data_IF_868976881504
#
_entry.id   IF_868976881504
#
_cell.length_a   1.000
_cell.length_b   1.000
_cell.length_c   1.000
_cell.angle_alpha   90.00
_cell.angle_beta   90.00
_cell.angle_gamma   90.00
#
_symmetry.space_group_name_H-M   'P 1'
#
loop_
_entity.id
_entity.type
_entity.pdbx_description
1 polymer ?
#
# COMPACT_ATOMS: atom_id res chain seq x y z
N UNK A 1 -1.74 -19.89 -19.11
CA UNK A 1 -0.28 -20.53 -18.56
C UNK A 1 -0.69 -21.29 -18.04
N UNK A 2 0.11 -22.93 -17.71
CA UNK A 2 -0.33 -23.87 -16.89
C UNK A 2 0.65 -23.69 -15.90
N UNK A 3 0.16 -23.59 -14.65
CA UNK A 3 1.22 -23.62 -13.30
C UNK A 3 1.36 -24.88 -12.78
N UNK A 4 2.30 -25.81 -14.05
CA UNK A 4 2.47 -27.22 -13.79
C UNK A 4 4.01 -26.65 -12.90
N UNK A 5 3.89 -27.27 -12.06
CA UNK A 5 5.69 -27.56 -11.52
C UNK A 5 6.54 -28.38 -12.69
N UNK A 6 8.12 -27.51 -12.99
CA UNK A 6 8.79 -28.26 -14.02
C UNK A 6 9.32 -29.25 -13.63
N UNK A 7 9.37 -29.50 -12.08
CA UNK A 7 9.72 -30.72 -11.57
C UNK A 7 8.81 -30.79 -10.59
N UNK A 8 9.07 -32.49 -9.97
CA UNK A 8 8.41 -32.63 -8.74
C UNK A 8 8.27 -32.25 -7.17
N UNK A 9 9.74 -31.57 -6.89
CA UNK A 9 9.87 -31.39 -6.09
C UNK A 9 9.49 -29.34 -6.06
N UNK A 10 8.57 -28.56 -6.92
CA UNK A 10 8.52 -27.15 -6.87
C UNK A 10 6.69 -27.40 -6.87
N UNK A 11 6.76 -25.80 -5.71
CA UNK A 11 5.33 -25.61 -5.63
C UNK A 11 4.87 -24.41 -5.88
N UNK A 12 4.10 -23.65 -6.43
CA UNK A 12 3.55 -22.78 -6.84
C UNK A 12 2.02 -22.04 -5.74
N UNK A 13 2.66 -21.43 -5.24
CA UNK A 13 1.56 -20.41 -4.47
C UNK A 13 1.40 -19.12 -5.34
N UNK A 14 -0.77 -18.92 -5.13
CA UNK A 14 -0.82 -17.56 -5.81
C UNK A 14 -1.51 -17.20 -4.65
N UNK A 15 -1.28 -15.75 -4.12
CA UNK A 15 -1.94 -14.82 -3.87
C UNK A 15 -2.49 -13.61 -4.27
N UNK A 16 -3.69 -13.26 -4.38
CA UNK A 16 -4.82 -12.25 -5.50
C UNK A 16 -4.92 -10.95 -4.55
N UNK A 17 -4.30 -10.45 -5.74
CA UNK A 17 -4.12 -9.08 -5.10
C UNK A 17 -5.64 -7.41 -5.27
N UNK A 18 -6.08 -7.61 -6.65
CA UNK A 18 -6.82 -7.29 -7.46
C UNK A 18 -7.48 -7.22 -8.82
N UNK A 19 -8.35 -6.59 -9.55
CA UNK A 19 -8.87 -6.71 -10.51
C UNK A 19 -8.80 -5.31 -11.45
N UNK A 20 -8.33 -5.31 -12.54
CA UNK A 20 -8.28 -3.94 -13.10
C UNK A 20 -8.64 -3.91 -14.80
N UNK A 21 -9.39 -3.36 -15.55
CA UNK A 21 -8.91 -3.61 -16.81
C UNK A 21 -9.08 -4.99 -17.24
N UNK A 22 -10.01 -5.98 -16.57
CA UNK A 22 -9.74 -7.78 -16.98
C UNK A 22 -8.72 -8.46 -16.79
N UNK A 23 -7.69 -8.04 -16.25
CA UNK A 23 -6.53 -8.66 -15.67
C UNK A 23 -6.95 -8.57 -13.86
N UNK A 24 -6.58 -10.22 -13.79
CA UNK A 24 -5.92 -10.23 -12.47
C UNK A 24 -4.61 -9.62 -11.98
N UNK A 25 -4.72 -9.35 -10.94
CA UNK A 25 -2.92 -8.94 -9.95
C UNK A 25 -2.74 -10.03 -8.90
N UNK A 26 -1.73 -10.44 -9.06
CA UNK A 26 -1.61 -11.98 -8.18
C UNK A 26 0.15 -11.72 -7.52
N UNK A 27 0.36 -12.19 -6.28
CA UNK A 27 1.84 -12.31 -5.95
C UNK A 27 1.58 -14.26 -6.20
N UNK A 28 2.73 -14.50 -6.81
CA UNK A 28 3.54 -15.70 -7.50
C UNK A 28 4.81 -16.25 -6.54
N UNK A 29 4.70 -17.37 -5.56
CA UNK A 29 5.70 -17.46 -5.02
C UNK A 29 5.87 -18.96 -5.39
N UNK A 30 6.70 -19.12 -5.84
CA UNK A 30 7.73 -20.65 -6.84
C UNK A 30 8.65 -21.49 -5.46
N UNK A 31 8.43 -22.10 -4.28
CA UNK A 31 9.05 -22.89 -3.74
C UNK A 31 9.41 -24.76 -4.14
N UNK A 32 11.31 -24.08 -3.98
CA UNK A 32 11.55 -26.08 -4.44
C UNK A 32 11.99 -26.35 -3.31
N UNK A 33 11.85 -27.64 -3.25
CA UNK A 33 12.25 -28.34 -2.33
C UNK A 33 13.23 -29.16 -1.89
N UNK A 34 14.11 -29.96 -0.93
CA UNK A 34 15.54 -30.76 -1.19
C UNK A 34 14.90 -31.96 -0.01
N UNK A 35 14.99 -32.70 -0.05
CA UNK A 35 14.80 -34.09 0.89
C UNK A 35 16.22 -33.46 1.91
N UNK A 36 15.60 -33.86 2.99
CA UNK A 36 17.28 -33.62 4.47
C UNK A 36 16.44 -34.43 5.21
N UNK A 37 17.23 -35.30 5.98
CA UNK A 37 17.01 -36.28 6.37
C UNK A 37 15.73 -36.79 6.74
N UNK A 38 15.16 -37.15 5.32
CA UNK A 38 13.95 -37.66 5.27
C UNK A 38 12.72 -36.66 5.46
N UNK A 39 13.15 -35.42 5.97
CA UNK A 39 11.72 -34.46 5.55
C UNK A 39 12.29 -33.26 4.07
N UNK A 40 10.71 -32.90 3.54
CA UNK A 40 10.94 -31.71 2.81
C UNK A 40 11.24 -30.90 3.49
N UNK A 41 12.56 -30.22 2.95
CA UNK A 41 12.87 -28.47 3.03
C UNK A 41 12.62 -27.40 2.32
N UNK A 42 12.09 -26.82 2.42
CA UNK A 42 12.33 -25.74 1.08
C UNK A 42 13.36 -25.00 1.13
N UNK A 43 14.34 -25.03 0.37
CA UNK A 43 15.94 -24.73 0.11
C UNK A 43 15.96 -23.12 -1.27
N UNK A 44 14.55 -22.82 -1.42
CA UNK A 44 14.59 -21.68 -2.91
C UNK A 44 13.14 -21.21 -2.78
N UNK A 45 12.78 -19.97 -2.90
CA UNK A 45 12.03 -19.64 -2.36
C UNK A 45 12.32 -18.24 -3.47
N UNK A 46 11.50 -18.10 -4.73
CA UNK A 46 11.27 -17.15 -5.86
C UNK A 46 9.60 -16.70 -5.58
N UNK A 47 9.75 -15.26 -5.05
CA UNK A 47 8.38 -14.71 -5.10
C UNK A 47 8.58 -13.20 -6.97
N UNK A 48 7.13 -13.64 -7.49
CA UNK A 48 6.58 -12.15 -8.06
C UNK A 48 5.63 -11.66 -7.69
N UNK A 49 5.14 -10.57 -8.61
CA UNK A 49 4.34 -9.89 -9.04
C UNK A 49 4.14 -9.86 -10.28
N UNK A 50 2.60 -10.34 -10.81
CA UNK A 50 2.11 -10.86 -12.26
C UNK A 50 1.27 -10.43 -12.10
N UNK A 51 0.39 -9.79 -13.32
CA UNK A 51 -0.72 -9.82 -13.88
C UNK A 51 -0.96 -11.09 -14.93
N UNK A 52 -2.75 -11.55 -14.45
CA UNK A 52 -3.18 -12.52 -15.30
C UNK A 52 -4.20 -12.17 -16.14
N UNK A 53 -3.85 -12.29 -17.74
CA UNK A 53 -5.03 -11.33 -18.20
C UNK A 53 -6.29 -12.67 -18.95
N UNK A 54 -7.44 -12.02 -18.28
CA UNK A 54 -8.92 -13.01 -17.92
C UNK A 54 -8.93 -13.58 -19.03
N UNK A 55 -8.92 -13.07 -20.36
CA UNK A 55 -9.87 -13.43 -21.76
C UNK A 55 -9.03 -13.91 -22.52
N UNK A 56 -6.91 -13.85 -22.21
CA UNK A 56 -6.41 -14.41 -23.17
C UNK A 56 -5.62 -16.00 -22.63
N UNK A 57 -5.65 -15.61 -20.86
CA UNK A 57 -4.92 -16.51 -19.85
C UNK A 57 -3.31 -16.47 -20.07
N UNK A 58 -3.15 -15.43 -20.40
CA UNK A 58 -1.39 -14.75 -20.52
C UNK A 58 -1.27 -14.36 -18.74
N UNK A 59 0.11 -14.53 -18.36
CA UNK A 59 0.59 -14.40 -17.58
C UNK A 59 2.01 -13.47 -17.21
N UNK A 60 1.87 -12.22 -16.82
CA UNK A 60 3.13 -11.60 -17.74
C UNK A 60 3.74 -11.00 -15.91
N UNK A 61 4.91 -11.11 -16.18
CA UNK A 61 5.52 -10.63 -14.33
C UNK A 61 5.70 -9.13 -14.57
N UNK A 62 5.55 -8.63 -13.88
CA UNK A 62 5.32 -7.11 -13.46
C UNK A 62 6.75 -6.77 -12.90
N UNK A 63 7.21 -7.75 -11.32
CA UNK A 63 8.47 -7.09 -10.56
C UNK A 63 8.48 -8.42 -10.20
N UNK A 64 10.19 -9.20 -9.93
CA UNK A 64 10.10 -9.89 -8.71
C UNK A 64 11.36 -9.57 -7.53
N UNK A 65 11.56 -10.61 -6.88
CA UNK A 65 12.46 -10.60 -5.56
C UNK A 65 13.79 -10.94 -5.67
N UNK A 66 14.17 -10.49 -7.07
CA UNK A 66 15.63 -10.32 -7.26
C UNK A 66 16.89 -9.83 -6.35
N UNK A 67 16.28 -8.79 -5.82
CA UNK A 67 17.18 -8.01 -4.73
C UNK A 67 17.26 -8.90 -3.36
N UNK A 68 16.62 -9.40 -3.14
CA UNK A 68 15.99 -10.57 -1.65
C UNK A 68 14.55 -10.01 -1.23
N UNK A 69 14.18 -8.60 -1.45
CA UNK A 69 13.03 -8.48 -0.92
C UNK A 69 11.52 -7.79 -2.22
N UNK A 70 10.49 -8.60 -2.05
CA UNK A 70 9.33 -8.28 -2.65
C UNK A 70 9.21 -7.38 -2.76
N UNK A 71 8.79 -6.64 -4.00
CA UNK A 71 8.79 -5.37 -4.20
C UNK A 71 7.02 -5.10 -3.96
N UNK A 72 6.61 -3.98 -3.35
CA UNK A 72 5.51 -3.39 -2.67
C UNK A 72 4.57 -3.58 -4.67
N UNK A 73 3.38 -3.76 -4.69
CA UNK A 73 2.91 -3.54 -5.91
C UNK A 73 1.72 -2.36 -5.27
N UNK A 74 1.32 -0.91 -5.82
CA UNK A 74 0.58 0.01 -5.06
C UNK A 74 -0.44 0.33 -5.92
N UNK A 75 -0.07 0.05 -7.63
CA UNK A 75 -2.08 -0.23 -8.90
C UNK A 75 -1.30 -0.13 -10.20
N UNK A 76 -2.39 -0.38 -10.34
CA UNK A 76 -2.00 -0.96 -12.01
C UNK A 76 -3.15 -0.42 -12.43
N UNK A 77 -2.69 0.69 -13.83
CA UNK A 77 -3.93 1.48 -14.60
C UNK A 77 -3.64 1.16 -15.99
N UNK A 78 -4.83 0.98 -16.72
CA UNK A 78 -4.03 -0.08 -18.20
C UNK A 78 -2.81 -0.72 -17.98
N UNK A 79 -1.83 0.13 -18.72
CA UNK A 79 -0.56 -0.38 -19.10
C UNK A 79 0.36 0.12 -18.41
N UNK A 80 0.12 1.10 -16.91
CA UNK A 80 0.88 1.63 -16.15
C UNK A 80 0.62 0.30 -15.18
N UNK A 81 2.02 -0.13 -14.14
CA UNK A 81 1.84 -0.33 -12.36
C UNK A 81 3.23 0.59 -11.94
N UNK A 82 2.63 0.77 -10.67
CA UNK A 82 3.62 1.37 -9.78
C UNK A 82 4.08 0.66 -8.77
N UNK A 83 5.20 0.54 -8.55
CA UNK A 83 5.57 -0.49 -7.56
C UNK A 83 6.99 0.26 -6.97
N UNK A 84 7.05 -0.14 -5.65
CA UNK A 84 7.99 0.12 -4.46
C UNK A 84 8.52 -0.98 -4.45
N UNK A 85 10.33 -0.80 -5.00
CA UNK A 85 11.53 -1.69 -4.03
C UNK A 85 11.95 -1.09 -2.93
N UNK A 86 12.40 -2.55 -1.97
CA UNK A 86 12.94 -1.89 -0.70
C UNK A 86 14.19 -2.68 -1.12
N UNK A 87 15.62 -1.86 -0.97
CA UNK A 87 17.10 -2.12 -0.75
C UNK A 87 17.78 -2.23 0.18
N UNK A 88 18.22 -2.86 1.04
CA UNK A 88 19.37 -2.72 2.18
C UNK A 88 20.40 -1.69 2.15
N UNK A 89 20.38 -0.49 2.64
CA UNK A 89 21.83 0.15 2.38
C UNK A 89 22.76 -0.14 2.34
N UNK A 90 24.40 -0.29 1.32
CA UNK A 90 25.26 -0.74 1.49
C UNK A 90 26.33 -0.30 2.94
N UNK A 91 26.62 -1.30 3.77
CA UNK A 91 27.10 -1.53 4.47
C UNK A 91 26.13 -1.61 6.08
N UNK A 92 25.34 -1.99 5.85
CA UNK A 92 24.46 -2.00 6.93
C UNK A 92 24.87 -3.31 7.52
N UNK A 93 24.65 -3.73 8.55
CA UNK A 93 24.79 -4.73 9.63
C UNK A 93 23.46 -5.78 9.12
N UNK A 94 24.12 -6.97 8.93
CA UNK A 94 22.78 -8.31 9.34
C UNK A 94 21.72 -7.69 9.96
N UNK A 95 20.49 -7.94 9.44
CA UNK A 95 19.29 -7.75 10.63
C UNK A 95 19.41 -8.51 11.69
N UNK A 96 19.34 -9.87 11.30
CA UNK A 96 19.72 -10.77 12.69
C UNK A 96 20.85 -10.25 13.88
N UNK A 97 22.27 -9.90 13.19
CA UNK A 97 23.43 -9.35 14.16
C UNK A 97 22.77 -7.93 14.51
N UNK A 98 21.87 -7.39 13.95
CA UNK A 98 21.53 -6.01 14.39
C UNK A 98 21.07 -6.44 15.30
N UNK A 99 19.53 -6.99 15.49
CA UNK A 99 18.31 -7.34 16.33
C UNK A 99 18.98 -7.53 17.57
N UNK A 100 20.12 -8.86 17.69
CA UNK A 100 20.62 -9.29 18.49
C UNK A 100 21.28 -8.21 19.95
N UNK A 101 22.11 -7.34 19.23
CA UNK A 101 22.23 -5.74 19.96
C UNK A 101 21.18 -4.61 20.68
N UNK A 102 20.27 -5.30 20.37
CA UNK A 102 19.12 -4.36 20.47
C UNK A 102 18.50 -4.42 21.57
N UNK A 103 17.69 -3.57 22.43
CA UNK A 103 16.73 -3.67 23.36
C UNK A 103 15.87 -5.04 23.28
N UNK A 104 15.02 -5.38 23.82
CA UNK A 104 13.97 -6.63 24.00
C UNK A 104 12.48 -5.48 22.90
N UNK A 105 11.71 -6.29 22.61
CA UNK A 105 10.96 -5.61 21.60
C UNK A 105 11.42 -4.70 20.76
N UNK A 106 12.50 -4.47 20.31
CA UNK A 106 12.62 -3.80 19.17
C UNK A 106 12.57 -4.87 17.90
N UNK A 107 12.26 -4.20 16.37
CA UNK A 107 11.11 -4.95 15.43
C UNK A 107 12.40 -5.00 14.49
N UNK A 108 12.41 -5.80 12.83
CA UNK A 108 12.67 -5.40 11.77
C UNK A 108 12.35 -4.19 11.10
N UNK A 109 10.80 -3.67 11.20
CA UNK A 109 10.28 -2.21 11.20
C UNK A 109 11.52 -1.40 11.84
N UNK A 110 12.49 -1.04 12.76
CA UNK A 110 13.27 -0.56 13.37
C UNK A 110 14.65 -0.25 12.50
N UNK A 111 14.87 -1.41 12.11
CA UNK A 111 15.95 -1.89 11.36
C UNK A 111 15.86 -1.34 10.21
N UNK A 112 14.50 -1.48 9.66
CA UNK A 112 14.26 -0.98 7.85
C UNK A 112 14.28 0.77 7.96
N UNK A 113 13.81 0.89 8.88
CA UNK A 113 13.87 2.68 9.33
C UNK A 113 15.30 3.28 9.12
N UNK A 114 16.08 2.61 9.19
CA UNK A 114 17.56 3.19 9.50
C UNK A 114 18.43 2.76 8.17
N UNK A 115 17.99 1.44 7.70
CA UNK A 115 18.95 0.89 6.60
C UNK A 115 18.77 0.73 5.44
N UNK A 116 16.95 0.60 5.25
CA UNK A 116 16.49 0.74 3.94
C UNK A 116 16.53 1.81 3.24
N UNK A 117 16.90 1.86 1.77
CA UNK A 117 16.07 2.78 0.56
C UNK A 117 15.01 2.61 -0.03
N UNK A 118 14.02 3.27 0.09
CA UNK A 118 13.03 3.15 -0.63
C UNK A 118 12.78 3.60 -2.06
N UNK A 119 12.36 2.62 -3.17
CA UNK A 119 12.04 3.77 -4.65
C UNK A 119 10.88 3.30 -4.76
N UNK A 120 10.51 4.13 -5.90
CA UNK A 120 9.03 4.02 -6.19
C UNK A 120 9.15 4.37 -7.90
N UNK A 121 8.49 3.79 -8.19
CA UNK A 121 8.31 2.87 -9.64
C UNK A 121 7.54 3.22 -10.88
N UNK A 122 7.45 3.24 -12.04
CA UNK A 122 6.06 3.48 -12.50
C UNK A 122 7.02 2.52 -13.81
N UNK A 123 5.76 1.53 -14.31
CA UNK A 123 6.47 0.52 -15.53
C UNK A 123 5.47 0.40 -16.10
N UNK A 124 5.72 0.90 -17.45
CA UNK A 124 5.10 0.11 -18.42
C UNK A 124 4.86 -1.09 -19.18
N UNK A 125 3.56 -1.91 -19.09
CA UNK A 125 3.89 -3.55 -18.70
C UNK A 125 3.70 -3.37 -20.30
N UNK A 126 3.65 -3.07 -21.40
CA UNK A 126 3.71 -3.35 -23.13
C UNK A 126 5.38 -3.26 -23.42
N UNK A 127 5.80 -2.36 -22.71
CA UNK A 127 7.31 -1.99 -23.11
C UNK A 127 8.44 -2.13 -22.69
N UNK A 128 8.06 -2.17 -21.06
CA UNK A 128 8.79 -2.84 -19.98
C UNK A 128 9.88 -1.67 -19.47
N UNK A 129 9.71 -0.24 -20.18
CA UNK A 129 10.26 0.89 -19.82
C UNK A 129 9.46 1.11 -18.04
N UNK A 130 10.45 1.14 -17.57
CA UNK A 130 10.56 1.72 -16.30
C UNK A 130 10.98 3.52 -15.94
N UNK A 131 10.38 3.70 -15.58
CA UNK A 131 10.67 5.49 -14.89
C UNK A 131 10.39 5.49 -13.17
N UNK A 132 11.61 6.10 -12.51
CA UNK A 132 11.81 6.42 -11.58
C UNK A 132 10.41 7.60 -11.05
N UNK A 133 10.29 7.55 -9.67
CA UNK A 133 8.94 8.74 -9.39
C UNK A 133 9.68 9.00 -7.99
N UNK A 134 10.41 8.13 -7.11
CA UNK A 134 10.82 8.49 -6.14
C UNK A 134 12.22 7.96 -6.17
N UNK A 135 13.39 8.23 -6.05
CA UNK A 135 14.68 7.81 -5.28
C UNK A 135 15.42 8.53 -4.42
N UNK A 136 14.74 7.94 -2.99
CA UNK A 136 15.29 8.56 -1.72
C UNK A 136 16.07 7.87 -0.67
N UNK A 137 16.62 8.00 -0.68
CA UNK A 137 17.49 6.75 0.55
C UNK A 137 17.90 7.45 1.84
N UNK A 138 17.06 8.49 2.23
CA UNK A 138 17.44 8.83 3.26
C UNK A 138 15.58 8.92 3.89
N UNK A 139 14.85 9.00 3.03
CA UNK A 139 13.45 8.85 4.11
C UNK A 139 12.79 7.75 3.38
N UNK A 140 11.77 7.36 4.85
CA UNK A 140 10.86 6.52 4.50
C UNK A 140 9.52 6.84 3.17
N UNK A 141 9.33 6.49 2.35
CA UNK A 141 8.56 6.25 1.42
C UNK A 141 6.71 5.68 1.73
N UNK A 142 6.19 6.39 2.36
CA UNK A 142 5.11 5.81 2.84
C UNK A 142 3.99 6.19 1.60
N UNK A 143 2.91 4.83 1.28
CA UNK A 143 2.07 4.89 0.23
C UNK A 143 1.06 4.32 0.58
N UNK A 144 -0.32 4.52 -0.24
CA UNK A 144 -1.51 4.13 0.23
C UNK A 144 -1.74 2.71 0.06
N UNK A 145 -2.44 2.15 1.18
CA UNK A 145 -3.27 0.52 0.84
C UNK A 145 -3.36 0.49 -0.63
N UNK A 146 -2.80 -1.14 -1.37
CA UNK A 146 -3.20 -1.05 -2.38
C UNK A 146 -4.48 -1.60 -2.65
N UNK A 147 -4.89 -1.99 -1.62
CA UNK A 147 -6.22 -2.53 -1.40
C UNK A 147 -7.52 -1.61 -1.28
N UNK A 148 -7.18 -0.48 -1.30
CA UNK A 148 -8.07 0.55 -0.93
C UNK A 148 -7.82 1.82 -1.88
N UNK A 149 -7.10 1.57 -2.99
CA UNK A 149 -6.70 2.74 -3.83
C UNK A 149 -6.40 2.46 -5.20
N UNK A 150 -7.06 1.12 -5.73
CA UNK A 150 -7.16 0.74 -7.24
C UNK A 150 -7.45 1.96 -7.78
N UNK A 151 -6.93 2.61 -8.94
CA UNK A 151 -7.70 3.43 -9.68
C UNK A 151 -6.32 4.37 -10.80
N UNK A 152 -6.68 5.13 -11.04
CA UNK A 152 -5.79 5.93 -11.93
C UNK A 152 -4.51 6.58 -10.82
N UNK A 153 -4.88 7.13 -9.99
CA UNK A 153 -3.81 7.34 -8.84
C UNK A 153 -3.42 6.37 -8.22
N UNK A 154 -2.22 6.99 -8.03
CA UNK A 154 -1.22 6.14 -6.53
C UNK A 154 -1.22 7.34 -5.91
N UNK A 155 -0.80 7.66 -4.34
CA UNK A 155 -0.55 8.50 -3.38
C UNK A 155 0.54 7.85 -2.76
N UNK A 156 1.48 8.14 -2.23
CA UNK A 156 2.76 8.37 -1.47
C UNK A 156 3.36 9.56 -0.99
N UNK A 157 3.57 9.92 -0.03
CA UNK A 157 4.25 10.62 1.34
C UNK A 157 6.01 10.60 1.26
N UNK A 158 6.39 11.36 1.09
CA UNK A 158 8.34 11.94 1.47
C UNK A 158 8.24 13.10 2.31
N UNK A 159 8.95 12.17 3.21
CA UNK A 159 9.08 13.35 4.57
C UNK A 159 7.71 13.95 4.94
N UNK A 160 7.48 15.41 5.21
CA UNK A 160 6.25 15.65 5.04
C UNK A 160 4.95 15.79 4.30
N UNK A 161 5.89 15.99 3.00
CA UNK A 161 4.77 16.04 2.09
C UNK A 161 3.82 14.83 1.62
N UNK A 162 2.84 15.28 1.02
CA UNK A 162 2.06 14.22 0.54
C UNK A 162 1.81 14.39 -1.33
N UNK A 163 1.59 13.69 -1.93
CA UNK A 163 1.86 13.72 -3.43
C UNK A 163 1.07 12.45 -3.91
N UNK A 164 0.60 12.75 -4.72
CA UNK A 164 -0.34 11.66 -5.88
C UNK A 164 0.84 11.86 -7.34
N UNK A 165 1.09 10.49 -7.90
CA UNK A 165 0.98 10.07 -9.29
C UNK A 165 0.22 9.52 -10.03
N UNK A 166 -0.27 10.59 -11.10
CA UNK A 166 -1.46 10.18 -11.75
C UNK A 166 -0.62 9.18 -12.89
N UNK A 167 -1.16 7.85 -12.96
CA UNK A 167 -0.77 6.75 -13.66
C UNK A 167 -1.51 7.34 -15.66
N UNK A 168 -2.75 7.97 -15.76
CA UNK A 168 -2.58 8.00 -17.35
C UNK A 168 -1.98 9.13 -17.46
N UNK A 169 -1.95 10.64 -17.15
CA UNK A 169 -0.81 11.31 -17.80
C UNK A 169 0.59 11.54 -17.31
N UNK A 170 1.08 10.47 -16.49
CA UNK A 170 2.32 9.98 -15.62
C UNK A 170 3.02 11.07 -14.99
N UNK A 171 2.32 11.60 -14.34
CA UNK A 171 2.57 13.09 -13.73
C UNK A 171 2.85 12.89 -11.90
N UNK A 172 3.85 13.75 -11.58
CA UNK A 172 3.58 14.11 -10.34
C UNK A 172 3.04 14.97 -9.92
N UNK A 173 2.36 15.69 -8.77
CA UNK A 173 1.64 16.50 -8.49
C UNK A 173 1.82 16.54 -6.36
N UNK A 174 2.41 17.56 -6.32
CA UNK A 174 2.54 17.60 -4.62
C UNK A 174 0.80 18.36 -4.39
N UNK A 175 0.54 17.47 -2.88
CA UNK A 175 -0.81 17.99 -3.22
C UNK A 175 -0.76 18.44 -1.39
N UNK A 176 -0.14 18.06 -0.56
CA UNK A 176 -0.07 19.00 0.92
C UNK A 176 0.80 18.66 1.87
N UNK A 177 1.37 19.48 2.84
CA UNK A 177 2.57 19.69 3.35
C UNK A 177 1.85 19.29 5.12
N UNK A 178 1.89 18.49 5.58
CA UNK A 178 1.85 18.54 7.11
C UNK A 178 2.91 19.39 7.34
N UNK A 179 2.44 20.18 9.13
CA UNK A 179 2.54 21.37 9.71
C UNK A 179 3.67 20.39 10.97
N UNK A 180 3.97 19.53 11.00
CA UNK A 180 4.47 18.43 11.74
C UNK A 180 4.90 17.11 11.34
N UNK A 181 5.86 16.18 11.61
CA UNK A 181 5.84 14.99 12.06
C UNK A 181 4.76 14.24 12.78
N UNK A 182 3.81 13.58 11.91
CA UNK A 182 3.24 13.00 12.45
C UNK A 182 3.36 11.75 12.78
N UNK A 183 2.87 10.37 12.88
CA UNK A 183 3.12 8.86 13.07
C UNK A 183 1.97 8.34 12.57
N UNK A 184 1.63 6.81 12.26
CA UNK A 184 0.68 5.81 11.63
C UNK A 184 -0.07 6.58 10.57
N UNK A 185 0.47 6.75 9.84
CA UNK A 185 0.34 7.09 8.55
C UNK A 185 -1.01 6.61 7.43
N UNK A 186 -2.06 6.85 7.46
CA UNK A 186 -3.24 5.80 6.49
C UNK A 186 -3.61 6.56 5.65
N UNK A 187 -3.44 6.01 4.45
CA UNK A 187 -4.10 7.06 3.08
C UNK A 187 -4.82 5.81 2.30
N UNK A 188 -6.30 6.77 1.66
CA UNK A 188 -7.19 6.40 0.91
C UNK A 188 -7.35 7.34 -0.33
N UNK A 189 -8.17 6.60 -1.21
CA UNK A 189 -8.56 7.65 -2.44
C UNK A 189 -10.12 7.59 -2.52
N UNK A 190 -11.03 8.06 -2.08
CA UNK A 190 -12.30 8.41 -2.07
C UNK A 190 -13.16 9.52 -3.23
N UNK A 191 -13.89 9.55 -3.58
CA UNK A 191 -14.43 10.80 -4.64
C UNK A 191 -13.64 11.52 -4.99
N UNK A 192 -12.10 10.88 -5.53
CA UNK A 192 -11.35 12.25 -5.86
C UNK A 192 -10.62 13.07 -5.15
N UNK A 193 -10.72 12.90 -3.71
CA UNK A 193 -9.98 13.01 -2.39
C UNK A 193 -9.02 11.83 -2.42
N UNK A 194 -7.82 12.42 -1.79
CA UNK A 194 -6.96 11.49 -0.73
C UNK A 194 -7.53 12.00 0.77
N UNK A 195 -7.72 10.97 1.56
CA UNK A 195 -8.29 11.11 2.77
C UNK A 195 -7.04 10.46 3.46
N UNK A 196 -6.44 11.53 4.00
CA UNK A 196 -5.16 11.32 4.79
C UNK A 196 -5.10 11.04 6.14
N UNK A 197 -5.10 10.20 7.10
CA UNK A 197 -5.17 9.53 8.64
C UNK A 197 -3.86 9.66 9.14
N UNK A 198 -3.96 10.45 10.47
CA UNK A 198 -2.25 10.32 10.90
C UNK A 198 -2.29 9.84 12.28
N UNK A 199 -1.30 10.11 13.33
CA UNK A 199 -1.68 9.80 14.51
C UNK A 199 -2.41 8.48 15.17
N UNK A 200 -3.03 8.49 16.70
CA UNK A 200 -3.23 7.42 17.13
C UNK A 200 -4.44 8.25 18.57
N UNK A 201 -5.47 7.71 18.64
CA UNK A 201 -6.10 7.55 19.84
C UNK A 201 -6.63 9.03 19.81
N UNK A 202 -6.36 9.99 20.77
CA UNK A 202 -6.49 11.41 20.73
C UNK A 202 -5.64 12.47 20.22
N UNK A 203 -4.85 11.82 19.29
CA UNK A 203 -3.48 12.54 18.63
C UNK A 203 -4.39 12.85 16.71
N UNK A 204 -5.25 11.50 16.93
CA UNK A 204 -5.64 11.38 15.60
C UNK A 204 -6.61 12.34 14.77
N UNK A 205 -5.40 12.53 13.35
CA UNK A 205 -6.08 14.11 12.53
C UNK A 205 -6.53 13.42 11.48
N UNK A 206 -7.56 13.66 10.35
CA UNK A 206 -7.58 13.52 9.38
C UNK A 206 -7.81 14.79 8.26
N UNK A 207 -7.61 14.68 7.01
CA UNK A 207 -7.81 15.48 6.08
C UNK A 207 -8.33 14.84 4.56
N UNK A 208 -9.36 15.92 4.06
CA UNK A 208 -9.97 15.44 2.80
C UNK A 208 -8.72 16.10 1.95
N UNK A 209 -8.39 16.28 1.09
CA UNK A 209 -7.52 16.42 0.00
C UNK A 209 -8.23 16.30 -1.47
N UNK A 210 -8.46 17.32 -1.95
CA UNK A 210 -9.10 17.61 -3.61
C UNK A 210 -7.84 17.38 -4.42
N UNK A 211 -7.79 15.92 -5.24
CA UNK A 211 -6.94 15.90 -6.39
C UNK A 211 -7.00 16.68 -7.80
N UNK A 212 -7.77 17.39 -7.91
CA UNK A 212 -8.26 18.48 -8.73
C UNK A 212 -7.77 20.11 -8.65
N UNK A 213 -8.00 20.13 -7.56
CA UNK A 213 -7.79 21.91 -6.98
C UNK A 213 -7.18 22.02 -5.96
N UNK A 214 -6.84 20.96 -4.90
CA UNK A 214 -5.55 21.14 -4.39
C UNK A 214 -6.08 22.00 -2.65
N UNK A 215 -7.85 21.60 -2.76
CA UNK A 215 -8.54 22.39 -1.80
C UNK A 215 -8.22 20.70 -0.09
N UNK A 216 -7.86 21.62 0.47
CA UNK A 216 -7.79 20.79 1.60
C UNK A 216 -8.74 21.00 2.84
N UNK A 217 -9.92 20.24 3.55
CA UNK A 217 -10.27 20.30 4.76
C UNK A 217 -9.89 19.28 5.38
N UNK A 218 -10.25 19.27 6.44
CA UNK A 218 -9.39 19.14 7.81
C UNK A 218 -10.68 18.25 8.30
N UNK A 219 -11.03 16.54 8.95
CA UNK A 219 -12.09 16.16 9.18
C UNK A 219 -11.64 15.79 10.50
N UNK A 220 -13.04 16.04 11.68
CA UNK A 220 -13.18 15.58 12.85
C UNK A 220 -13.36 14.41 12.13
N UNK A 221 -12.91 13.26 12.49
CA UNK A 221 -12.61 11.83 12.68
C UNK A 221 -13.18 11.35 14.47
N UNK A 222 -13.61 12.38 15.48
CA UNK A 222 -13.96 11.98 16.53
C UNK A 222 -15.24 12.80 16.79
N UNK A 223 -16.47 11.69 16.77
CA UNK A 223 -17.43 12.13 17.19
C UNK A 223 -17.18 12.32 18.79
N UNK A 224 -17.89 13.33 18.98
CA UNK A 224 -17.48 13.90 21.08
C UNK A 224 -17.38 12.54 21.99
N UNK A 225 -17.71 10.97 21.39
CA UNK A 225 -17.31 10.58 23.10
C UNK A 225 -16.12 9.40 22.18
N UNK A 226 -15.32 9.89 21.87
CA UNK A 226 -13.84 9.40 21.49
C UNK A 226 -13.97 7.93 20.11
N UNK A 227 -14.74 8.63 19.22
CA UNK A 227 -15.13 7.44 18.42
C UNK A 227 -14.24 7.61 17.26
N UNK A 228 -13.25 6.89 16.57
CA UNK A 228 -12.82 6.82 15.45
C UNK A 228 -13.61 6.10 14.06
N UNK A 229 -14.06 7.79 12.93
CA UNK A 229 -14.34 7.29 11.78
C UNK A 229 -13.41 6.80 10.98
N UNK A 230 -13.89 5.62 10.22
CA UNK A 230 -12.25 5.11 9.55
C UNK A 230 -13.16 4.80 8.26
N UNK A 231 -13.20 5.45 7.06
CA UNK A 231 -13.86 5.18 5.80
C UNK A 231 -13.00 4.39 5.34
N UNK A 232 -13.56 3.49 4.44
CA UNK A 232 -13.19 2.44 4.07
C UNK A 232 -13.90 2.19 2.38
N UNK A 233 -14.70 2.66 2.16
CA UNK A 233 -15.42 2.70 0.14
C UNK A 233 -16.01 3.57 0.10
N UNK A 234 -16.13 3.83 -1.07
CA UNK A 234 -17.45 4.67 -1.38
C UNK A 234 -18.48 3.85 -2.19
N UNK A 235 -19.90 4.19 -2.30
CA UNK A 235 -20.92 3.68 -2.85
C UNK A 235 -22.02 4.64 -3.39
N UNK A 236 -22.05 4.99 -4.64
CA UNK A 236 -22.37 5.72 -5.04
C UNK A 236 -22.40 7.92 -4.30
N UNK A 237 -23.73 7.83 -3.66
CA UNK A 237 -23.37 9.22 -2.83
C UNK A 237 -23.19 8.98 -1.39
N UNK A 238 -22.45 7.61 -1.04
CA UNK A 238 -22.03 7.67 0.07
C UNK A 238 -20.99 6.92 0.84
N UNK A 239 -20.37 7.79 1.64
CA UNK A 239 -18.99 7.07 2.20
C UNK A 239 -19.50 5.73 3.14
N UNK A 240 -19.34 4.42 2.99
CA UNK A 240 -19.03 3.58 4.10
C UNK A 240 -17.48 3.36 4.87
N UNK A 241 -17.97 3.25 5.91
CA UNK A 241 -16.46 2.68 7.04
C UNK A 241 -16.91 2.47 8.01
N UNK A 242 -15.96 2.24 8.90
CA UNK A 242 -16.24 1.51 10.30
C UNK A 242 -16.07 2.53 11.80
N UNK A 243 -16.86 2.38 12.73
CA UNK A 243 -17.06 3.22 13.60
C UNK A 243 -16.45 1.97 14.63
N UNK A 244 -15.84 2.91 15.59
CA UNK A 244 -15.12 1.87 16.76
C UNK A 244 -15.53 2.98 17.92
N UNK A 245 -16.33 2.15 18.55
CA UNK A 245 -16.80 3.07 20.18
C UNK A 245 -15.57 2.78 20.92
N UNK A 246 -16.29 3.66 22.36
CA UNK A 246 -15.03 3.66 23.30
C UNK A 246 -15.19 2.05 23.96
N UNK A 247 -15.58 1.10 23.81
CA UNK A 247 -16.33 -0.21 24.35
C UNK A 247 -15.47 -1.48 23.28
N UNK A 248 -14.67 -1.07 22.26
CA UNK A 248 -14.14 -1.32 21.28
C UNK A 248 -15.05 -2.21 20.56
N UNK A 249 -16.20 -1.89 20.56
CA UNK A 249 -17.29 -2.40 19.48
C UNK A 249 -17.19 -1.60 18.06
N UNK A 250 -16.75 -2.21 16.98
CA UNK A 250 -16.62 -1.96 15.33
C UNK A 250 -17.88 -2.27 14.80
N UNK A 251 -18.66 -0.70 14.30
CA UNK A 251 -20.02 -0.79 13.44
C UNK A 251 -19.95 -0.32 12.14
N UNK A 252 -20.19 -0.75 11.21
CA UNK A 252 -20.61 0.08 9.79
C UNK A 252 -21.59 0.74 9.57
N UNK A 253 -20.74 1.94 8.76
CA UNK A 253 -21.92 3.17 9.08
C UNK A 253 -21.50 3.34 7.94
N UNK A 254 -22.87 4.27 7.40
CA UNK A 254 -23.00 4.82 6.15
C UNK A 254 -23.66 6.69 6.32
N UNK A 255 -22.89 7.78 5.40
CA UNK A 255 -22.84 8.78 5.67
C UNK A 255 -22.89 9.23 3.81
N UNK A 256 -23.47 10.25 3.64
CA UNK A 256 -24.08 11.32 2.71
C UNK A 256 -21.94 11.69 2.60
N UNK A 257 -22.03 11.92 1.26
CA UNK A 257 -20.31 12.24 0.80
C UNK A 257 -20.41 13.97 1.41
N UNK A 258 -21.81 14.48 1.30
CA UNK A 258 -21.98 15.77 1.73
C UNK A 258 -21.82 15.69 2.99
N UNK A 259 -22.36 15.25 4.08
CA UNK A 259 -21.85 15.02 5.45
C UNK A 259 -20.50 14.62 5.99
N UNK A 260 -19.91 13.51 5.25
CA UNK A 260 -18.95 13.35 5.47
C UNK A 260 -17.76 14.88 5.78
N UNK A 261 -17.58 14.93 4.36
CA UNK A 261 -16.82 16.28 4.24
C UNK A 261 -16.76 17.35 4.83
N UNK A 262 -18.08 17.77 5.55
CA UNK A 262 -18.62 18.98 6.28
C UNK A 262 -18.36 17.97 7.97
N UNK A 263 -17.86 16.96 8.32
CA UNK A 263 -17.94 16.37 9.18
C UNK A 263 -19.32 16.73 10.27
N UNK A 264 -20.38 16.25 9.59
CA UNK A 264 -21.45 16.33 9.92
C UNK A 264 -22.13 14.72 10.54
N UNK A 265 -21.65 13.90 11.44
CA UNK A 265 -22.00 13.36 11.85
C UNK A 265 -23.54 12.56 12.35
N UNK A 266 -24.26 13.77 12.40
CA UNK A 266 -25.59 13.85 13.23
C UNK A 266 -26.13 12.81 13.00
N UNK A 267 -26.68 11.81 14.22
CA UNK A 267 -27.37 10.43 13.63
C UNK A 267 -27.26 9.50 12.98
N UNK A 268 -25.54 8.98 13.18
CA UNK A 268 -24.74 8.40 12.65
C UNK A 268 -24.42 7.34 14.52
N UNK A 269 -24.48 8.38 15.25
CA UNK A 269 -24.02 8.22 16.61
C UNK A 269 -25.59 8.18 17.95
N UNK A 270 -26.26 7.81 17.30
CA UNK A 270 -27.87 7.46 18.11
C UNK A 270 -27.97 6.65 18.74
#
# INVERSE_FOLDING_TARGET
>A
ASWEPENDNEVYRCGFYGLSFGKAYLTVSKETYAMKDGQAVSVKEENSKCSFDLETGELVEIVNDADGILPALYGVWKDVAVYQTVKTAEGAPELEDWLAQQPEGTTSYQYGLQYYEYRLYAKNLKTGEERTIVDESENFVWTADPHKSWGQYVVYQVGRSVYVYDMETQTVKELFTYDQDWKNYNYMILDGHVIAICGTGDTCRAWAIDIADESVVELDTRGGNAITITPEYECNDYIVGLLANQTGKVEEYYISKEDFYRSNYDGIFS
#
